data_IF_653597698781
#
_entry.id   IF_653597698781
#
_cell.length_a   1.000
_cell.length_b   1.000
_cell.length_c   1.000
_cell.angle_alpha   90.00
_cell.angle_beta   90.00
_cell.angle_gamma   90.00
#
_symmetry.space_group_name_H-M   'P 1'
#
loop_
_entity.id
_entity.type
_entity.pdbx_description
1 polymer ?
#
# COMPACT_ATOMS: atom_id res chain seq x y z
N UNK A 1 7.46 -7.06 12.90
CA UNK A 1 5.82 -7.40 13.13
C UNK A 1 4.68 -5.98 12.65
N UNK A 2 4.15 -6.62 12.08
CA UNK A 2 2.87 -5.52 11.27
C UNK A 2 2.10 -5.70 12.71
N UNK A 3 1.27 -4.92 13.22
CA UNK A 3 0.53 -4.96 14.23
C UNK A 3 -1.21 -5.48 13.97
N UNK A 4 -0.75 -6.82 13.88
CA UNK A 4 -1.87 -8.41 13.50
C UNK A 4 -2.82 -7.94 14.79
N UNK A 5 -2.52 -7.02 16.29
CA UNK A 5 -3.52 -7.36 17.11
C UNK A 5 -4.13 -6.18 17.25
N UNK A 6 -4.16 -4.89 16.49
CA UNK A 6 -4.71 -3.88 16.42
C UNK A 6 -5.96 -4.20 15.53
N UNK A 7 -6.70 -3.98 15.19
CA UNK A 7 -8.07 -4.14 14.11
C UNK A 7 -7.65 -2.91 13.24
N UNK A 8 -6.83 -2.99 12.35
CA UNK A 8 -6.54 -2.03 11.19
C UNK A 8 -7.02 -2.38 9.75
N UNK A 9 -6.84 -1.27 9.66
CA UNK A 9 -7.82 -1.18 8.11
C UNK A 9 -7.16 -1.55 6.58
N UNK A 10 -5.53 -1.90 7.23
CA UNK A 10 -4.55 -1.92 6.25
C UNK A 10 -4.68 -3.46 5.68
N UNK A 11 -5.33 -4.47 6.15
CA UNK A 11 -5.36 -5.54 5.83
C UNK A 11 -6.59 -5.67 4.87
N UNK A 12 -7.83 -4.71 4.85
CA UNK A 12 -8.59 -4.94 4.30
C UNK A 12 -8.63 -3.98 2.76
N UNK A 13 -7.81 -2.91 2.94
CA UNK A 13 -7.29 -1.92 1.75
C UNK A 13 -6.40 -2.86 1.55
N UNK A 14 -5.36 -3.54 1.48
CA UNK A 14 -4.36 -4.43 0.78
C UNK A 14 -4.73 -5.81 -0.15
N UNK A 15 -6.26 -6.20 0.50
CA UNK A 15 -7.24 -6.85 -0.01
C UNK A 15 -7.90 -6.36 -1.75
N UNK A 16 -8.55 -5.19 -1.27
CA UNK A 16 -9.00 -4.16 -2.85
C UNK A 16 -7.81 -4.13 -3.43
N UNK A 17 -6.62 -3.45 -3.05
CA UNK A 17 -5.63 -3.21 -3.88
C UNK A 17 -4.97 -5.00 -4.43
N UNK A 18 -4.71 -5.80 -3.67
CA UNK A 18 -4.41 -6.89 -4.98
C UNK A 18 -5.76 -7.46 -5.85
N UNK A 19 -6.73 -7.20 -5.28
CA UNK A 19 -8.09 -8.04 -6.30
C UNK A 19 -7.99 -6.95 -7.67
N UNK A 20 -7.47 -5.62 -6.92
CA UNK A 20 -7.82 -4.20 -8.16
C UNK A 20 -6.49 -4.95 -9.02
N UNK A 21 -5.03 -5.04 -8.64
CA UNK A 21 -4.17 -6.01 -9.55
C UNK A 21 -3.96 -6.85 -10.08
N UNK A 22 -4.61 -7.58 -9.88
CA UNK A 22 -5.22 -8.79 -9.76
C UNK A 22 -6.01 -8.72 -11.31
N UNK A 23 -7.23 -7.93 -11.10
CA UNK A 23 -8.47 -7.56 -12.06
C UNK A 23 -7.97 -7.08 -13.38
N UNK A 24 -6.44 -6.15 -12.97
CA UNK A 24 -6.27 -5.45 -14.04
C UNK A 24 -5.37 -6.39 -15.13
N UNK A 25 -4.37 -7.26 -14.25
CA UNK A 25 -3.56 -8.40 -15.19
C UNK A 25 -4.68 -9.47 -15.90
N UNK A 26 -5.86 -9.63 -15.37
CA UNK A 26 -6.72 -10.35 -16.28
C UNK A 26 -6.71 -9.66 -17.44
N UNK A 27 -7.08 -8.24 -17.22
CA UNK A 27 -7.66 -7.32 -18.40
C UNK A 27 -6.98 -7.27 -19.49
N UNK A 28 -5.21 -7.38 -18.71
CA UNK A 28 -4.13 -6.95 -19.71
C UNK A 28 -3.64 -8.44 -20.12
N UNK A 29 -4.30 -9.79 -20.10
CA UNK A 29 -3.66 -10.83 -20.61
C UNK A 29 -5.04 -11.60 -21.56
N UNK A 30 -6.18 -11.26 -20.98
CA UNK A 30 -7.79 -12.02 -21.35
C UNK A 30 -7.73 -11.66 -23.24
N UNK A 31 -7.75 -12.92 -23.64
CA UNK A 31 -8.33 -12.41 -25.61
C UNK A 31 -9.93 -12.73 -25.75
N UNK A 32 -10.45 -12.98 -24.26
CA UNK A 32 -12.22 -13.01 -24.19
C UNK A 32 -12.37 -12.35 -23.71
N UNK A 33 -13.61 -11.84 -24.57
CA UNK A 33 -14.34 -10.18 -24.27
C UNK A 33 -16.23 -10.67 -23.06
N UNK A 34 -15.75 -11.70 -22.19
CA UNK A 34 -17.01 -12.12 -21.69
C UNK A 34 -16.85 -11.33 -19.82
N UNK A 35 -15.58 -10.94 -19.33
CA UNK A 35 -15.45 -10.74 -18.19
C UNK A 35 -15.12 -9.25 -18.22
N UNK A 36 -15.63 -8.21 -17.72
CA UNK A 36 -15.16 -6.57 -18.10
C UNK A 36 -13.81 -6.57 -17.00
N UNK A 37 -12.81 -7.23 -16.54
CA UNK A 37 -11.67 -7.19 -15.74
C UNK A 37 -11.78 -6.07 -15.60
N UNK A 38 -11.35 -4.67 -16.30
CA UNK A 38 -11.26 -3.22 -16.10
C UNK A 38 -12.23 -2.54 -14.74
N UNK A 39 -13.58 -3.33 -15.39
CA UNK A 39 -14.29 -2.43 -14.43
C UNK A 39 -14.25 -2.76 -13.21
N UNK A 40 -13.76 -4.29 -12.89
CA UNK A 40 -13.98 -4.80 -11.85
C UNK A 40 -12.01 -4.21 -11.40
N UNK A 41 -11.48 -4.14 -11.65
CA UNK A 41 -10.44 -3.45 -11.41
C UNK A 41 -10.45 -2.06 -11.03
N UNK A 42 -11.24 -1.52 -11.57
CA UNK A 42 -11.53 0.17 -11.06
C UNK A 42 -12.47 0.18 -9.60
N UNK A 43 -13.17 -0.96 -9.62
CA UNK A 43 -14.00 -0.92 -8.79
C UNK A 43 -13.76 -1.38 -7.61
N UNK A 44 -12.77 -1.84 -7.35
CA UNK A 44 -11.61 -2.69 -6.35
C UNK A 44 -10.88 -1.42 -5.97
N UNK A 45 -10.16 -0.46 -6.96
CA UNK A 45 -9.47 0.36 -6.76
C UNK A 45 -10.25 1.38 -6.10
N UNK A 46 -11.74 1.91 -6.29
CA UNK A 46 -12.52 2.72 -5.53
C UNK A 46 -12.38 2.08 -4.16
N UNK A 47 -12.59 0.98 -3.85
CA UNK A 47 -13.27 0.65 -2.52
C UNK A 47 -11.88 1.07 -1.96
N UNK A 48 -10.48 0.77 -2.40
CA UNK A 48 -9.16 1.20 -1.84
C UNK A 48 -9.47 2.29 -1.07
N UNK A 49 -9.30 3.15 -1.91
CA UNK A 49 -9.69 4.63 -1.56
C UNK A 49 -10.74 5.29 -0.61
N UNK A 50 -12.30 4.28 -0.70
CA UNK A 50 -12.88 4.47 0.45
C UNK A 50 -12.80 4.05 1.78
N UNK A 51 -11.55 2.66 2.06
CA UNK A 51 -11.06 2.21 3.24
C UNK A 51 -9.96 3.66 3.41
N UNK A 52 -9.57 4.09 3.09
CA UNK A 52 -8.16 4.67 3.32
C UNK A 52 -7.40 5.33 2.19
N UNK A 53 -7.10 7.14 2.76
CA UNK A 53 -6.51 7.91 1.66
C UNK A 53 -5.31 7.37 0.97
N UNK A 54 -4.45 6.35 1.43
CA UNK A 54 -3.30 6.07 1.07
C UNK A 54 -3.91 5.15 -0.29
N UNK A 55 -4.98 4.56 -0.17
CA UNK A 55 -5.90 3.67 -1.87
C UNK A 55 -5.53 5.03 -2.96
N UNK A 56 -5.95 5.81 -2.85
CA UNK A 56 -5.21 6.87 -3.65
C UNK A 56 -3.79 6.71 -4.35
N UNK A 57 -2.70 6.48 -3.77
CA UNK A 57 -1.47 5.37 -4.30
C UNK A 57 -1.96 4.64 -5.10
N UNK A 58 -2.40 3.54 -4.61
CA UNK A 58 -2.54 2.05 -5.67
C UNK A 58 -3.73 2.73 -6.59
N UNK A 59 -4.60 3.64 -6.80
CA UNK A 59 -5.34 3.87 -7.86
C UNK A 59 -3.95 4.56 -8.86
N UNK A 60 -3.48 5.44 -8.31
CA UNK A 60 -2.23 6.44 -9.18
C UNK A 60 -1.11 4.81 -9.74
N UNK A 61 -1.11 4.21 -9.23
CA UNK A 61 -0.29 3.23 -9.30
C UNK A 61 -0.73 2.13 -10.84
N UNK A 62 -1.98 1.85 -10.55
CA UNK A 62 -2.61 0.88 -11.20
C UNK A 62 -2.75 1.98 -12.58
N UNK A 63 -3.37 3.60 -12.36
CA UNK A 63 -3.46 4.04 -13.66
C UNK A 63 -2.32 3.86 -14.31
N UNK A 64 -0.89 4.60 -14.09
CA UNK A 64 0.16 4.92 -14.62
C UNK A 64 0.53 3.14 -15.29
N UNK A 65 0.37 2.09 -14.68
CA UNK A 65 0.16 1.10 -15.62
C UNK A 65 -0.31 0.88 -16.46
N UNK A 66 -1.47 0.87 -16.40
CA UNK A 66 -2.72 1.30 -17.57
C UNK A 66 -2.21 1.94 -18.72
N UNK A 67 -1.86 3.30 -18.46
CA UNK A 67 -1.33 4.42 -19.17
C UNK A 67 -0.29 4.01 -20.13
N UNK A 68 1.14 2.98 -18.85
CA UNK A 68 1.93 2.63 -19.60
C UNK A 68 1.69 1.00 -20.98
N UNK A 69 1.00 0.28 -20.61
CA UNK A 69 0.09 -0.73 -20.77
C UNK A 69 -0.23 -0.28 -22.56
N UNK A 70 -0.91 0.79 -22.50
CA UNK A 70 -2.44 1.36 -23.49
C UNK A 70 -1.31 2.03 -24.46
N UNK A 71 0.21 2.71 -24.12
CA UNK A 71 1.17 3.37 -24.78
C UNK A 71 1.55 2.25 -25.59
N UNK A 72 2.41 1.45 -25.29
CA UNK A 72 3.15 0.33 -25.37
C UNK A 72 2.51 -1.31 -26.47
N UNK A 73 1.19 -0.92 -26.30
CA UNK A 73 0.25 -1.56 -26.88
C UNK A 73 -0.03 -1.95 -28.50
N UNK A 74 0.38 -2.50 -29.14
CA UNK A 74 0.09 -2.81 -30.75
C UNK A 74 -1.12 -2.78 -31.02
N UNK A 75 -2.06 -4.23 -30.55
CA UNK A 75 -3.23 -3.93 -30.79
C UNK A 75 -4.21 -2.81 -30.47
N UNK A 76 -4.16 -2.15 -29.38
CA UNK A 76 -4.81 -0.93 -29.25
C UNK A 76 -4.35 0.19 -30.04
N UNK A 77 -4.98 -0.38 -31.24
CA UNK A 77 -4.01 -0.10 -32.77
C UNK A 77 -4.25 1.39 -32.52
N UNK A 78 -3.21 1.90 -33.51
CA UNK A 78 -2.20 3.15 -34.15
C UNK A 78 -3.62 4.25 -34.23
N UNK A 79 -4.42 4.22 -34.79
CA UNK A 79 -6.20 4.91 -35.38
C UNK A 79 -6.74 5.52 -34.25
N UNK A 80 -6.59 4.55 -32.92
CA UNK A 80 -7.74 5.10 -32.06
C UNK A 80 -7.30 5.66 -30.76
N UNK A 81 -6.15 6.96 -31.03
CA UNK A 81 -6.13 8.07 -29.96
C UNK A 81 -7.46 8.31 -29.19
N UNK A 82 -8.76 8.53 -29.79
CA UNK A 82 -9.77 7.95 -28.90
C UNK A 82 -10.15 7.27 -27.24
N UNK A 83 -9.72 5.64 -28.25
CA UNK A 83 -9.83 4.77 -27.43
C UNK A 83 -8.82 4.81 -25.83
N UNK A 84 -7.67 5.53 -26.80
CA UNK A 84 -6.09 5.42 -25.40
C UNK A 84 -6.55 6.25 -24.66
N UNK A 85 -7.22 7.52 -24.41
CA UNK A 85 -8.04 8.33 -23.69
C UNK A 85 -9.00 8.06 -23.12
N UNK A 86 -9.61 7.19 -23.33
CA UNK A 86 -10.97 6.96 -23.02
C UNK A 86 -10.94 6.00 -21.74
N UNK A 87 -10.28 4.95 -22.16
CA UNK A 87 -9.67 3.73 -21.28
C UNK A 87 -9.65 4.36 -19.81
N UNK A 88 -8.33 4.97 -19.62
CA UNK A 88 -8.29 5.48 -18.26
C UNK A 88 -9.19 6.60 -17.78
N UNK A 89 -9.86 7.24 -18.49
CA UNK A 89 -10.97 8.24 -17.62
C UNK A 89 -12.05 6.98 -17.37
N UNK A 90 -12.68 6.15 -18.42
CA UNK A 90 -13.53 5.22 -17.78
C UNK A 90 -12.91 4.83 -16.18
N UNK A 91 -11.58 4.56 -16.33
CA UNK A 91 -11.32 3.68 -15.16
C UNK A 91 -11.41 4.71 -13.74
N UNK A 92 -10.94 6.17 -14.00
CA UNK A 92 -11.12 7.09 -13.10
C UNK A 92 -12.44 7.19 -12.27
N UNK A 93 -13.31 7.08 -13.33
CA UNK A 93 -15.04 7.41 -13.41
C UNK A 93 -15.27 6.20 -12.55
N UNK A 94 -15.29 5.56 -12.87
CA UNK A 94 -15.87 4.22 -11.69
C UNK A 94 -15.38 4.37 -10.49
N UNK A 95 -13.72 4.65 -10.17
CA UNK A 95 -13.17 4.18 -9.06
C UNK A 95 -13.65 5.42 -8.38
N UNK A 96 -14.28 6.74 -8.90
CA UNK A 96 -14.34 7.39 -8.00
C UNK A 96 -15.87 7.54 -7.90
N UNK A 97 -16.64 6.89 -8.76
CA UNK A 97 -18.24 6.19 -8.51
C UNK A 97 -18.20 5.94 -7.30
N UNK A 98 -17.48 4.97 -7.12
CA UNK A 98 -17.21 4.16 -5.74
C UNK A 98 -17.04 4.48 -4.97
N UNK A 99 -16.16 6.01 -4.79
CA UNK A 99 -15.43 6.76 -3.38
C UNK A 99 -16.21 7.74 -3.35
N UNK A 100 -16.93 7.89 -4.08
CA UNK A 100 -18.55 9.60 -3.89
C UNK A 100 -19.35 9.88 -3.13
N UNK A 101 -19.55 8.16 -2.38
CA UNK A 101 -20.19 8.28 -1.04
C UNK A 101 -19.38 9.35 0.21
N UNK A 102 -18.19 9.18 0.48
CA UNK A 102 -17.19 9.75 1.18
C UNK A 102 -17.15 10.87 0.94
N UNK A 103 -16.76 11.62 -0.19
CA UNK A 103 -16.18 12.79 -0.63
C UNK A 103 -17.72 13.60 -0.44
N UNK A 104 -18.84 13.28 -0.50
CA UNK A 104 -20.18 13.71 -0.61
C UNK A 104 -20.33 14.10 0.81
N UNK A 105 -20.30 12.94 1.36
CA UNK A 105 -20.47 13.22 2.99
C UNK A 105 -19.19 13.94 3.43
N UNK A 106 -18.26 14.14 2.98
CA UNK A 106 -17.32 14.54 3.65
C UNK A 106 -17.16 16.85 3.54
N UNK A 107 -18.03 16.41 2.20
CA UNK A 107 -18.26 17.87 1.78
C UNK A 107 -19.33 18.52 2.34
N UNK A 108 -20.75 17.76 2.15
CA UNK A 108 -22.03 18.35 3.13
C UNK A 108 -21.33 18.63 4.83
N UNK A 109 -20.77 17.31 5.50
CA UNK A 109 -20.31 17.75 6.46
C UNK A 109 -19.05 19.06 7.14
N UNK A 110 -18.25 18.77 6.01
CA UNK A 110 -16.98 19.67 6.27
C UNK A 110 -16.62 20.84 5.29
N UNK A 111 -17.71 20.94 4.20
CA UNK A 111 -17.45 22.25 3.45
C UNK A 111 -16.46 21.87 2.23
N UNK A 112 -15.54 20.29 2.73
CA UNK A 112 -14.59 19.62 1.99
C UNK A 112 -14.52 18.64 1.77
N UNK A 113 -14.36 18.14 0.36
CA UNK A 113 -14.37 16.54 0.34
C UNK A 113 -13.22 15.67 0.34
N UNK A 114 -12.13 16.22 0.77
CA UNK A 114 -11.26 15.26 1.19
C UNK A 114 -10.46 16.06 2.25
N UNK A 115 -11.57 16.30 3.27
CA UNK A 115 -11.47 16.54 4.41
C UNK A 115 -10.36 15.10 5.48
N UNK A 116 -9.28 15.10 5.77
CA UNK A 116 -8.78 17.08 6.48
C UNK A 116 -7.48 17.44 5.72
N UNK A 117 -7.63 17.11 4.28
CA UNK A 117 -6.47 17.29 3.12
C UNK A 117 -7.07 19.11 2.91
N UNK A 118 -5.77 19.67 2.18
CA UNK A 118 -6.37 20.96 1.85
C UNK A 118 -7.16 21.78 2.21
N UNK A 119 -7.52 21.79 3.42
CA UNK A 119 -8.47 22.85 4.52
C UNK A 119 -7.73 24.20 3.74
N UNK A 120 -6.85 24.61 3.51
CA UNK A 120 -6.37 25.76 3.05
C UNK A 120 -6.72 26.44 1.11
N UNK A 121 -7.67 25.68 0.54
CA UNK A 121 -8.40 25.26 -0.69
C UNK A 121 -10.15 25.07 0.01
N UNK A 122 -10.30 24.31 0.89
CA UNK A 122 -11.73 24.30 1.03
C UNK A 122 -11.54 24.51 2.57
N UNK A 123 -13.05 25.63 2.55
CA UNK A 123 -12.96 26.62 3.86
C UNK A 123 -13.70 26.05 4.50
N UNK A 124 -12.64 24.48 5.26
CA UNK A 124 -13.28 24.11 6.42
C UNK A 124 -13.91 25.18 7.67
N UNK A 125 -14.69 24.45 8.38
CA UNK A 125 -15.46 25.40 9.41
C UNK A 125 -14.24 25.57 10.34
N UNK A 126 -14.09 26.99 10.76
CA UNK A 126 -13.24 27.73 11.63
C UNK A 126 -12.62 27.04 12.92
N UNK A 127 -13.63 26.04 13.63
CA UNK A 127 -13.50 25.46 14.84
C UNK A 127 -13.03 24.09 14.51
N UNK A 128 -12.52 23.35 13.97
CA UNK A 128 -12.04 22.53 13.52
C UNK A 128 -10.61 22.74 12.63
N UNK A 129 -10.24 24.00 12.47
CA UNK A 129 -8.76 24.20 12.01
C UNK A 129 -7.49 23.81 12.86
N UNK A 130 -7.97 24.02 14.13
CA UNK A 130 -6.73 23.48 15.05
C UNK A 130 -6.24 21.99 15.27
N UNK A 131 -7.56 21.29 15.27
CA UNK A 131 -7.17 19.23 14.94
C UNK A 131 -6.82 18.91 13.90
N UNK A 132 -7.01 20.17 12.76
CA UNK A 132 -6.81 20.06 11.04
C UNK A 132 -5.00 20.24 11.16
N UNK A 133 -4.69 21.37 11.88
CA UNK A 133 -3.04 21.53 12.46
C UNK A 133 -2.28 20.51 12.99
N UNK A 134 -2.78 19.95 14.21
CA UNK A 134 -2.16 19.08 14.71
C UNK A 134 -2.09 17.52 13.87
N UNK A 135 -2.69 17.34 12.94
CA UNK A 135 -2.82 16.19 11.84
C UNK A 135 -2.32 16.45 10.88
N UNK A 136 -1.68 17.59 10.82
CA UNK A 136 -0.83 18.00 9.67
C UNK A 136 -0.01 17.74 10.02
N UNK A 137 0.76 18.24 11.51
CA UNK A 137 1.86 18.38 11.84
C UNK A 137 2.55 16.70 12.16
N UNK A 138 1.11 15.93 12.67
CA UNK A 138 1.98 13.95 12.26
C UNK A 138 2.20 13.89 11.09
N UNK A 139 1.71 14.49 9.87
CA UNK A 139 1.88 14.08 8.75
C UNK A 139 3.42 14.77 8.17
N UNK A 140 3.48 15.73 8.77
CA UNK A 140 5.27 16.29 8.26
C UNK A 140 6.45 15.30 9.12
N UNK A 141 5.72 15.56 9.74
CA UNK A 141 6.45 14.27 10.77
C UNK A 141 7.25 12.98 10.11
N UNK A 142 5.85 12.87 8.70
CA UNK A 142 6.20 11.59 8.42
C UNK A 142 7.00 11.61 6.66
N UNK A 143 7.63 12.86 6.62
CA UNK A 143 7.96 12.79 5.14
C UNK A 143 9.57 13.16 5.12
N UNK A 144 9.80 12.81 4.06
CA UNK A 144 11.37 12.88 4.24
C UNK A 144 11.74 14.17 3.98
N UNK A 145 13.17 14.73 4.83
CA UNK A 145 14.00 15.76 4.82
C UNK A 145 14.78 16.13 3.61
N UNK A 146 15.05 15.21 3.19
CA UNK A 146 16.10 15.21 2.00
C UNK A 146 16.26 13.96 0.65
N UNK A 147 16.98 14.39 -0.09
CA UNK A 147 17.28 13.49 -0.76
C UNK A 147 18.14 11.98 -0.30
N UNK A 148 18.90 12.60 0.32
CA UNK A 148 19.92 11.60 1.27
C UNK A 148 18.85 11.12 2.01
N UNK A 149 17.50 11.27 2.79
CA UNK A 149 17.16 10.58 3.65
C UNK A 149 16.01 9.71 3.05
N UNK A 150 15.28 9.95 1.79
CA UNK A 150 14.56 9.49 1.06
C UNK A 150 15.28 8.20 0.03
N UNK A 151 16.83 8.37 -0.35
CA UNK A 151 17.34 7.26 -0.53
C UNK A 151 17.96 6.39 0.36
N UNK A 152 18.09 6.38 1.60
CA UNK A 152 17.95 5.68 2.55
C UNK A 152 16.88 4.80 3.50
N UNK A 153 15.77 5.83 2.66
CA UNK A 153 14.58 5.69 3.34
C UNK A 153 14.27 3.86 3.35
N UNK A 154 14.58 2.92 3.12
CA UNK A 154 14.55 1.55 2.80
C UNK A 154 15.13 1.04 4.37
N UNK A 155 16.77 1.93 4.21
CA UNK A 155 17.37 1.87 5.90
C UNK A 155 16.87 2.11 6.61
N UNK A 156 16.40 3.42 7.08
CA UNK A 156 15.80 4.09 7.68
C UNK A 156 14.93 3.75 8.52
N UNK A 157 13.98 3.07 7.15
CA UNK A 157 12.43 2.53 8.07
C UNK A 157 12.71 1.05 8.62
N UNK A 158 14.04 0.49 8.36
CA UNK A 158 14.28 -0.70 8.94
C UNK A 158 14.95 -0.29 10.35
N UNK A 159 16.13 0.34 10.40
CA UNK A 159 16.98 0.36 10.93
C UNK A 159 16.86 1.60 12.54
N UNK A 160 16.01 2.64 11.89
CA UNK A 160 15.81 3.89 12.38
C UNK A 160 14.29 4.08 12.53
N UNK A 161 13.84 3.09 13.45
CA UNK A 161 12.60 3.42 14.35
C UNK A 161 12.07 5.10 14.73
N UNK A 162 12.00 5.46 13.17
CA UNK A 162 11.09 6.46 13.80
C UNK A 162 9.29 6.34 13.86
N UNK A 163 9.28 6.43 15.13
CA UNK A 163 7.53 6.31 15.81
C UNK A 163 6.51 5.22 15.25
N UNK A 164 5.95 4.79 16.13
CA UNK A 164 4.80 3.54 16.51
C UNK A 164 4.88 2.47 15.97
N UNK A 165 5.28 2.79 14.72
CA UNK A 165 5.34 0.94 14.14
C UNK A 165 5.81 0.56 13.33
N UNK A 166 7.48 0.78 13.67
CA UNK A 166 8.13 -0.18 13.36
C UNK A 166 8.08 -1.26 12.33
N UNK A 167 8.44 -1.32 10.72
CA UNK A 167 8.83 -2.59 10.04
C UNK A 167 9.57 -3.36 10.84
N UNK A 168 9.47 -3.68 11.93
CA UNK A 168 11.01 -4.42 12.54
C UNK A 168 11.27 -5.42 12.13
N UNK A 169 12.69 -5.23 11.49
CA UNK A 169 13.21 -6.50 10.89
C UNK A 169 13.75 -6.17 9.94
N UNK A 170 15.06 -6.67 9.13
CA UNK A 170 15.77 -6.58 7.90
C UNK A 170 14.89 -7.13 6.72
N UNK A 171 13.56 -7.78 6.84
CA UNK A 171 12.69 -8.13 5.78
C UNK A 171 12.13 -7.06 4.54
N UNK A 172 12.37 -5.92 5.33
CA UNK A 172 12.43 -4.75 3.67
C UNK A 172 13.28 -5.01 2.63
N UNK A 173 14.51 -4.92 3.54
CA UNK A 173 15.79 -5.02 2.72
C UNK A 173 15.90 -6.17 2.13
N UNK A 174 15.61 -7.62 2.30
CA UNK A 174 15.59 -8.49 1.46
C UNK A 174 14.88 -8.62 0.39
N UNK A 175 13.73 -7.93 0.25
CA UNK A 175 13.49 -7.52 -1.01
C UNK A 175 14.44 -6.91 -2.42
N UNK A 176 15.02 -5.99 -1.98
CA UNK A 176 15.94 -5.84 -2.91
C UNK A 176 17.00 -6.39 -3.69
N UNK A 177 17.60 -7.21 -3.19
CA UNK A 177 18.58 -8.22 -3.85
C UNK A 177 17.61 -9.12 -4.63
N UNK A 178 16.53 -9.14 -3.57
CA UNK A 178 15.45 -10.37 -5.17
C UNK A 178 15.08 -10.12 -6.21
N UNK A 179 14.91 -8.39 -6.42
CA UNK A 179 14.49 -7.81 -7.33
C UNK A 179 15.32 -7.92 -8.79
N UNK A 180 17.04 -7.71 -7.87
CA UNK A 180 17.93 -7.98 -8.62
C UNK A 180 18.13 -9.63 -9.34
N UNK A 181 17.81 -10.42 -8.65
CA UNK A 181 16.92 -11.90 -9.07
C UNK A 181 16.40 -11.92 -9.97
N UNK A 182 15.20 -11.14 -9.81
CA UNK A 182 14.22 -11.34 -10.86
C UNK A 182 14.68 -10.93 -12.08
N UNK A 183 15.54 -9.84 -12.68
CA UNK A 183 16.40 -9.37 -14.04
C UNK A 183 16.80 -10.71 -14.28
N UNK A 184 17.08 -11.66 -13.38
CA UNK A 184 17.90 -12.64 -14.63
C UNK A 184 16.76 -13.70 -15.07
N UNK A 185 15.50 -13.50 -14.56
CA UNK A 185 14.49 -14.86 -14.55
C UNK A 185 13.86 -14.49 -16.19
N UNK A 186 13.18 -14.93 -17.36
CA UNK A 186 12.42 -15.29 -17.96
C UNK A 186 11.17 -14.95 -17.71
N UNK A 187 10.44 -13.87 -17.77
CA UNK A 187 8.83 -13.83 -17.44
C UNK A 187 8.23 -13.89 -18.43
N UNK A 188 7.99 -14.64 -19.12
CA UNK A 188 7.38 -15.10 -20.47
C UNK A 188 4.99 -14.39 -20.90
N UNK A 189 5.08 -14.08 -19.57
CA UNK A 189 4.07 -13.79 -19.40
C UNK A 189 3.62 -12.10 -19.36
N UNK A 190 4.87 -11.47 -19.44
CA UNK A 190 4.87 -10.20 -18.62
C UNK A 190 4.15 -9.89 -17.35
N UNK A 191 3.56 -11.42 -16.55
CA UNK A 191 2.93 -10.61 -15.14
C UNK A 191 3.64 -10.15 -14.02
N UNK A 192 5.01 -11.03 -14.04
CA UNK A 192 5.72 -11.09 -12.53
C UNK A 192 6.21 -9.43 -13.27
N UNK A 193 6.51 -8.72 -14.23
CA UNK A 193 6.92 -8.07 -14.39
C UNK A 193 5.92 -6.65 -14.64
N UNK A 194 4.70 -6.83 -14.46
CA UNK A 194 3.76 -5.76 -14.09
C UNK A 194 3.75 -5.96 -12.41
N UNK A 195 3.36 -7.03 -11.77
CA UNK A 195 3.61 -6.69 -10.78
C UNK A 195 4.86 -6.21 -9.90
N UNK A 196 6.09 -6.45 -10.52
CA UNK A 196 6.82 -5.58 -9.96
C UNK A 196 7.17 -4.14 -10.30
N UNK A 197 6.26 -3.82 -11.94
CA UNK A 197 6.23 -2.04 -11.75
C UNK A 197 5.45 -2.01 -10.93
N UNK A 198 4.34 -2.29 -10.79
CA UNK A 198 3.30 -1.54 -10.04
C UNK A 198 3.95 -1.13 -8.45
N UNK A 199 4.37 -2.63 -7.93
CA UNK A 199 5.27 -2.39 -6.98
C UNK A 199 6.25 -1.16 -6.76
N UNK A 200 7.12 -0.74 -7.77
CA UNK A 200 7.82 0.32 -7.64
C UNK A 200 7.17 1.76 -8.21
N UNK A 201 6.42 1.91 -8.80
CA UNK A 201 5.46 2.75 -9.06
C UNK A 201 4.92 3.16 -7.82
N UNK A 202 4.26 2.42 -6.83
CA UNK A 202 3.29 2.14 -5.69
C UNK A 202 4.61 3.03 -4.46
N UNK A 203 5.57 2.22 -4.58
CA UNK A 203 6.69 2.49 -3.73
C UNK A 203 7.28 3.66 -3.93
N UNK A 204 7.29 4.46 -5.18
CA UNK A 204 7.83 5.68 -5.85
C UNK A 204 6.71 6.74 -4.75
N UNK A 205 5.26 7.01 -5.51
CA UNK A 205 4.50 7.38 -5.00
C UNK A 205 3.89 7.46 -3.50
N UNK A 206 4.13 6.10 -3.21
CA UNK A 206 3.86 6.41 -1.15
C UNK A 206 4.83 7.18 -0.65
N UNK A 207 6.38 6.84 -1.06
CA UNK A 207 7.82 7.49 -0.17
C UNK A 207 7.59 9.50 -0.32
N UNK A 208 6.45 9.52 -1.51
CA UNK A 208 6.30 11.15 -1.45
C UNK A 208 5.02 11.37 -0.66
N UNK A 209 3.97 10.50 -0.69
CA UNK A 209 3.02 10.88 0.33
C UNK A 209 2.76 10.14 1.77
N UNK A 210 3.96 9.49 2.24
CA UNK A 210 3.91 9.00 3.75
C UNK A 210 5.53 8.03 3.60
N UNK A 211 6.22 8.35 5.00
CA UNK A 211 7.19 7.28 4.83
C UNK A 211 6.37 6.02 6.43
N UNK A 212 5.28 5.69 6.18
CA UNK A 212 4.07 4.91 7.95
C UNK A 212 4.91 4.18 7.13
N UNK A 213 5.38 3.00 7.27
CA UNK A 213 5.70 1.35 7.08
C UNK A 213 4.89 0.26 6.75
N UNK A 214 3.15 0.66 7.51
CA UNK A 214 2.07 0.22 6.94
C UNK A 214 0.99 0.41 6.10
N UNK A 215 1.82 1.45 5.48
CA UNK A 215 1.30 2.10 3.94
C UNK A 215 1.36 1.00 2.91
N UNK A 216 3.18 0.58 3.37
CA UNK A 216 3.39 0.18 2.13
C UNK A 216 2.83 -1.43 1.88
N UNK A 217 2.03 -1.90 3.19
CA UNK A 217 1.92 -3.52 3.44
C UNK A 217 0.97 -3.77 1.52
N UNK A 218 -0.04 -2.86 1.04
CA UNK A 218 -0.65 -3.06 -0.13
C UNK A 218 0.29 -3.52 -1.41
N UNK A 219 1.38 -2.71 -1.37
CA UNK A 219 2.31 -3.40 -2.14
C UNK A 219 3.00 -4.38 -1.91
N UNK A 220 3.68 -4.45 -0.90
CA UNK A 220 4.41 -5.84 0.00
C UNK A 220 3.43 -7.11 -0.21
N UNK A 221 2.40 -6.82 -0.50
CA UNK A 221 1.39 -8.15 -0.34
C UNK A 221 1.09 -8.61 -2.15
N UNK A 222 1.49 -7.54 -3.23
CA UNK A 222 1.73 -7.73 -4.37
C UNK A 222 3.43 -8.18 -4.67
N UNK A 223 4.34 -7.71 -4.12
CA UNK A 223 5.74 -8.01 -4.20
C UNK A 223 5.89 -9.48 -3.90
N UNK A 224 5.01 -9.71 -2.60
CA UNK A 224 5.23 -11.71 -2.20
C UNK A 224 5.21 -12.63 -3.24
N UNK A 225 4.16 -12.41 -4.20
CA UNK A 225 3.75 -13.14 -5.41
C UNK A 225 5.40 -13.21 -6.11
N UNK A 226 5.60 -12.18 -6.82
CA UNK A 226 7.10 -11.90 -7.34
C UNK A 226 7.92 -12.32 -6.46
N UNK A 227 8.23 -12.74 -5.52
CA UNK A 227 9.34 -13.17 -4.70
C UNK A 227 9.17 -14.38 -4.62
N UNK A 228 8.47 -14.80 -4.72
CA UNK A 228 7.07 -16.53 -4.37
C UNK A 228 7.56 -16.96 -5.73
N UNK A 229 7.73 -16.24 -6.80
CA UNK A 229 8.17 -16.66 -8.20
C UNK A 229 9.65 -16.51 -8.64
N UNK A 230 9.99 -15.73 -8.01
CA UNK A 230 11.74 -15.59 -7.75
C UNK A 230 12.10 -16.77 -7.50
N UNK A 231 11.48 -17.35 -6.04
CA UNK A 231 11.96 -18.29 -5.28
C UNK A 231 11.90 -20.00 -6.30
N UNK A 232 10.74 -19.75 -6.91
CA UNK A 232 10.12 -21.13 -7.57
C UNK A 232 11.33 -21.32 -8.62
N UNK A 233 11.59 -20.35 -9.36
CA UNK A 233 12.64 -20.01 -10.72
C UNK A 233 14.22 -20.31 -10.52
N UNK A 234 14.54 -19.77 -9.44
CA UNK A 234 16.05 -19.37 -8.99
C UNK A 234 16.54 -21.00 -9.31
N UNK A 235 17.77 -20.48 -10.13
CA UNK A 235 18.98 -22.10 -9.87
C UNK A 235 19.29 -22.01 -8.94
N UNK A 236 19.54 -21.10 -7.71
CA UNK A 236 19.80 -21.21 -6.58
C UNK A 236 19.13 -21.77 -5.84
N UNK A 237 19.52 -22.89 -5.15
CA UNK A 237 18.24 -24.48 -4.04
C UNK A 237 18.27 -23.17 -2.60
N UNK A 238 17.66 -22.06 -2.96
CA UNK A 238 17.55 -20.86 -1.83
C UNK A 238 16.47 -21.70 -1.40
N UNK A 239 15.71 -22.68 -1.51
CA UNK A 239 14.60 -23.18 -0.55
C UNK A 239 14.94 -23.72 0.85
N UNK A 240 16.25 -24.55 0.20
CA UNK A 240 16.59 -24.87 1.72
C UNK A 240 16.91 -24.21 3.10
N UNK A 241 16.96 -22.88 2.58
CA UNK A 241 16.85 -21.74 3.78
C UNK A 241 15.52 -21.70 3.78
N UNK A 242 14.85 -21.41 3.30
CA UNK A 242 13.35 -21.08 3.85
C UNK A 242 12.93 -21.57 5.13
N UNK A 243 12.90 -22.50 5.49
CA UNK A 243 12.26 -23.30 6.99
C UNK A 243 13.31 -22.21 8.22
N UNK A 244 14.35 -22.04 7.70
CA UNK A 244 15.01 -21.38 8.50
C UNK A 244 14.89 -20.07 8.45
N UNK A 245 14.71 -19.39 7.59
CA UNK A 245 14.16 -17.96 7.58
C UNK A 245 12.69 -18.04 8.18
N UNK A 246 11.65 -18.60 8.12
CA UNK A 246 10.78 -18.94 8.72
C UNK A 246 11.11 -18.29 10.18
N UNK A 247 11.36 -19.59 10.50
CA UNK A 247 11.61 -20.04 12.13
C UNK A 247 11.94 -18.77 12.84
N UNK A 248 13.72 -18.18 12.07
CA UNK A 248 14.47 -16.66 12.26
C UNK A 248 12.80 -15.74 12.73
N UNK A 249 12.14 -15.48 11.48
CA UNK A 249 11.11 -14.59 11.50
C UNK A 249 10.12 -14.54 12.80
N UNK A 250 9.62 -15.71 12.70
CA UNK A 250 8.82 -16.51 13.83
C UNK A 250 9.02 -15.90 14.93
N UNK A 251 10.72 -16.15 15.14
CA UNK A 251 10.90 -15.97 16.72
C UNK A 251 11.12 -14.65 16.75
N UNK A 252 11.84 -13.81 15.64
CA UNK A 252 11.82 -12.71 16.17
C UNK A 252 10.65 -11.79 16.22
N UNK A 253 9.60 -12.33 15.63
CA UNK A 253 7.81 -11.42 15.45
C UNK A 253 7.67 -12.07 17.64
N UNK A 254 7.39 -13.17 17.64
CA UNK A 254 7.60 -13.53 18.73
C UNK A 254 7.93 -12.61 19.99
N UNK A 255 9.23 -12.74 19.85
CA UNK A 255 9.89 -11.80 20.66
C UNK A 255 10.07 -10.47 20.73
N UNK A 256 9.28 -9.67 19.48
CA UNK A 256 8.83 -8.63 19.63
C UNK A 256 7.60 -8.13 20.37
N UNK A 257 6.37 -9.12 19.91
CA UNK A 257 5.56 -9.27 21.03
C UNK A 257 5.19 -9.45 21.89
N UNK A 258 5.88 -10.58 22.83
CA UNK A 258 6.45 -10.68 23.83
C UNK A 258 6.58 -9.34 24.60
N UNK A 259 7.60 -8.75 24.26
CA UNK A 259 7.99 -7.31 24.38
C UNK A 259 7.27 -6.01 24.37
N UNK A 260 6.43 -6.03 23.90
CA UNK A 260 5.18 -5.14 23.48
C UNK A 260 3.94 -5.88 24.59
N UNK A 261 3.99 -6.50 24.67
CA UNK A 261 2.97 -7.45 25.97
C UNK A 261 3.50 -6.98 26.90
N UNK A 262 4.61 -7.10 27.63
CA UNK A 262 5.16 -6.93 28.57
C UNK A 262 5.06 -5.19 28.83
N UNK A 263 6.00 -4.69 28.10
CA UNK A 263 5.95 -3.40 28.18
C UNK A 263 4.65 -2.16 28.47
N UNK A 264 3.35 -2.99 27.61
CA UNK A 264 2.02 -1.94 27.21
C UNK A 264 1.15 -2.20 28.22
N UNK A 265 1.91 -3.19 29.53
CA UNK A 265 1.25 -3.32 30.71
C UNK A 265 -0.67 -3.82 30.43
N UNK A 266 -1.32 -3.95 29.17
CA UNK A 266 -2.40 -4.26 28.77
C UNK A 266 -3.47 -5.55 29.11
N UNK A 267 -2.45 -6.40 29.39
CA UNK A 267 -2.91 -7.74 30.07
C UNK A 267 -3.16 -7.21 31.53
N UNK A 268 -2.80 -6.70 32.20
CA UNK A 268 -3.20 -6.32 33.70
C UNK A 268 -4.40 -6.02 33.64
N UNK A 269 -5.22 -5.02 32.89
CA UNK A 269 -6.45 -4.82 32.96
C UNK A 269 -7.31 -5.98 32.33
N UNK A 270 -7.06 -6.55 31.46
CA UNK A 270 -7.72 -8.07 31.31
C UNK A 270 -7.96 -8.82 32.43
N UNK A 271 -6.59 -9.16 33.38
CA UNK A 271 -6.81 -10.17 34.73
C UNK A 271 -7.21 -9.44 35.66
N UNK A 272 -7.75 -8.19 35.60
CA UNK A 272 -8.37 -7.09 36.68
C UNK A 272 -6.77 -6.98 37.76
N UNK A 273 -6.10 -7.03 37.57
CA UNK A 273 -4.92 -6.66 38.32
C UNK A 273 -4.55 -5.43 38.19
N UNK A 274 -5.25 -4.20 37.34
CA UNK A 274 -5.73 -2.60 38.04
C UNK A 274 -6.74 -2.36 37.07
N UNK A 275 -7.18 -1.30 37.45
CA UNK A 275 -8.44 -0.59 37.26
C UNK A 275 -7.65 -0.05 35.35
N UNK A 276 -9.02 -0.08 34.53
CA UNK A 276 -9.09 0.83 33.31
C UNK A 276 -8.79 2.17 33.51
N UNK A 277 -8.91 2.54 35.12
CA UNK A 277 -9.02 4.44 34.79
C UNK A 277 -7.32 4.27 35.48
N UNK A 278 -6.19 3.58 36.01
CA UNK A 278 -5.39 3.50 36.62
C UNK A 278 -4.13 3.43 34.97
N UNK A 279 -4.65 2.52 34.34
CA UNK A 279 -3.95 2.22 33.06
C UNK A 279 -4.31 3.01 31.83
N UNK A 280 -5.02 4.04 32.23
CA UNK A 280 -5.17 4.94 30.86
C UNK A 280 -4.48 6.31 31.48
N UNK A 281 -4.35 6.26 33.20
CA UNK A 281 -3.25 7.66 33.64
C UNK A 281 -1.69 7.36 33.72
N UNK A 282 -1.18 6.27 33.01
CA UNK A 282 -0.03 5.89 33.30
C UNK A 282 0.72 6.00 32.13
#
# INVERSE_FOLDING_TARGET
AMEIWRAQIEIGLSLFVFLSIYAFINWNNEKNERTNWLVISAIFAGLAMATKYIGFVALASILILLTLHIKNSKEIGKNSKTRKLFIPIYFILISFIIESPWLIKNYIIKSNPVYPYFTNIFTATKFEGDKADILRGDIAHSQTSSIKDWLLLPWNMTMKSRTENPLNGPIFLFFFPLIGLFLFLKDSNGIFKNLLLFFIIYYLLWSFFSNLARFLMPALAVMSIVIAYVFTRSPINIRKFLPLFFILITLLNVSNTLVRLITLNGWRVVFGLISREDYLSS
#
